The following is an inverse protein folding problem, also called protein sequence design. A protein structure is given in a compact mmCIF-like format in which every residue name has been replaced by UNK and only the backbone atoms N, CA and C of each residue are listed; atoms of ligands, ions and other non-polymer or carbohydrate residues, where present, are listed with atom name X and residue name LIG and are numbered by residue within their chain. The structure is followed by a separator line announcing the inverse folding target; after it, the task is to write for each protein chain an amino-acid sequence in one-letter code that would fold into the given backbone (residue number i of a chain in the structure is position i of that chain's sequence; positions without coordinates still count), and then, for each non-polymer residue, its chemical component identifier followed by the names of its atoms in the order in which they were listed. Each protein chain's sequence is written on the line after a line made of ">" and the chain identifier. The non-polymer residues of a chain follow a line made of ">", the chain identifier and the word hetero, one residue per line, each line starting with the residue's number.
data_IF_065097612894
#
_entry.id   IF_065097612894
#
_cell.length_a   1.000
_cell.length_b   1.000
_cell.length_c   1.000
_cell.angle_alpha   90.00
_cell.angle_beta   90.00
_cell.angle_gamma   90.00
#
_symmetry.space_group_name_H-M   'P 1'
#
loop_
_entity.id
_entity.type
_entity.pdbx_description
1 polymer ?
#
# COMPACT_ATOMS: atom_id res chain seq x y z
N UNK A 1 20.96 16.40 -15.54
CA UNK A 1 19.50 16.15 -15.43
C UNK A 1 18.59 16.42 -15.30
N UNK A 2 17.15 16.81 -15.24
CA UNK A 2 15.84 17.17 -14.47
C UNK A 2 15.53 16.46 -13.27
N UNK A 3 15.40 16.31 -12.04
CA UNK A 3 15.30 15.32 -11.55
C UNK A 3 13.01 15.08 -11.64
N UNK A 4 13.57 13.81 -11.52
CA UNK A 4 12.02 13.06 -11.88
C UNK A 4 11.54 13.13 -10.02
N UNK A 5 10.23 12.79 -9.99
CA UNK A 5 9.38 13.05 -8.76
C UNK A 5 8.88 11.25 -9.21
N UNK A 6 9.82 10.84 -7.54
CA UNK A 6 9.78 9.66 -7.29
C UNK A 6 8.95 9.19 -6.32
N UNK A 7 8.39 7.98 -5.76
CA UNK A 7 7.59 7.38 -5.07
C UNK A 7 8.39 6.02 -4.39
N UNK A 8 7.44 5.51 -3.40
CA UNK A 8 8.06 4.59 -2.29
C UNK A 8 8.51 3.34 -2.96
N UNK A 9 7.54 3.29 -4.64
CA UNK A 9 7.82 1.81 -5.21
C UNK A 9 9.13 2.00 -5.97
N UNK A 10 9.10 3.26 -6.28
CA UNK A 10 10.98 3.43 -7.57
C UNK A 10 11.67 3.42 -6.65
N UNK A 11 11.43 3.75 -5.67
CA UNK A 11 12.63 3.99 -4.80
C UNK A 11 12.94 2.50 -3.87
N UNK A 12 12.42 1.60 -3.51
CA UNK A 12 12.45 0.52 -3.22
C UNK A 12 12.94 -0.40 -4.54
N UNK A 13 12.77 -0.16 -6.08
CA UNK A 13 12.65 -0.88 -7.00
C UNK A 13 14.26 -0.25 -7.24
N UNK A 14 14.57 0.36 -6.95
CA UNK A 14 15.96 1.36 -7.29
C UNK A 14 16.84 0.78 -6.19
N UNK A 15 16.58 0.58 -4.99
CA UNK A 15 17.48 -0.45 -3.91
C UNK A 15 17.64 -1.93 -4.73
N UNK A 16 16.41 -2.43 -4.60
CA UNK A 16 16.14 -3.80 -4.95
C UNK A 16 17.22 -3.90 -6.50
N UNK A 17 17.14 -3.44 -7.43
CA UNK A 17 17.75 -3.85 -8.99
C UNK A 17 17.79 -2.33 -9.39
N UNK A 18 19.29 -1.98 -9.87
CA UNK A 18 19.33 -0.41 -10.63
C UNK A 18 18.70 -0.71 -11.93
N UNK A 19 18.87 -1.95 -12.74
CA UNK A 19 18.96 -2.14 -14.11
C UNK A 19 17.46 -2.73 -13.91
N UNK A 20 16.97 -2.65 -13.01
CA UNK A 20 15.11 -2.86 -13.13
C UNK A 20 14.49 -1.54 -13.07
N UNK A 21 14.90 -0.87 -12.41
CA UNK A 21 14.70 0.31 -12.05
C UNK A 21 15.31 0.87 -13.54
N UNK A 22 16.04 1.09 -13.90
CA UNK A 22 16.34 1.87 -15.46
C UNK A 22 15.39 1.47 -16.48
N UNK A 23 15.05 0.16 -16.30
CA UNK A 23 14.08 -0.57 -17.45
C UNK A 23 12.94 0.13 -17.28
N UNK A 24 12.05 0.15 -16.41
CA UNK A 24 10.43 0.52 -15.64
C UNK A 24 10.66 2.08 -15.98
N UNK A 25 11.54 2.86 -15.00
CA UNK A 25 11.62 4.31 -15.03
C UNK A 25 11.91 5.11 -15.76
N UNK A 26 13.23 4.58 -16.67
CA UNK A 26 14.11 5.70 -17.30
C UNK A 26 13.82 4.99 -18.75
N UNK A 27 13.97 4.37 -19.37
CA UNK A 27 13.38 3.54 -20.11
C UNK A 27 12.08 3.33 -20.43
N UNK A 28 11.20 3.32 -19.53
CA UNK A 28 9.61 3.24 -19.83
C UNK A 28 9.01 2.22 -20.10
N UNK A 29 10.15 0.88 -19.89
CA UNK A 29 8.90 -0.47 -20.62
C UNK A 29 7.93 -1.02 -19.99
N UNK A 30 7.18 -1.26 -20.56
CA UNK A 30 5.76 -1.80 -19.62
C UNK A 30 6.07 -3.12 -18.95
N UNK A 31 5.44 -3.11 -18.10
CA UNK A 31 5.81 -3.84 -16.78
C UNK A 31 3.82 -4.54 -16.53
N UNK A 32 4.16 -6.04 -16.87
CA UNK A 32 3.15 -7.14 -16.63
C UNK A 32 2.12 -7.10 -15.18
N UNK A 33 1.02 -6.95 -15.34
CA UNK A 33 0.39 -6.71 -14.29
C UNK A 33 -0.15 -8.36 -13.22
N UNK A 34 0.42 -8.41 -12.22
CA UNK A 34 0.42 -10.12 -11.63
C UNK A 34 -0.58 -10.32 -10.67
N UNK A 35 -1.94 -11.16 -10.54
CA UNK A 35 -2.85 -11.55 -9.37
C UNK A 35 -2.34 -10.41 -8.37
N UNK A 36 -1.34 -10.66 -7.57
CA UNK A 36 -1.15 -10.05 -6.14
C UNK A 36 -1.43 -8.57 -6.35
N UNK A 37 -0.91 -7.81 -7.37
CA UNK A 37 -0.91 -6.44 -7.59
C UNK A 37 -2.77 -6.04 -7.82
N UNK A 38 -3.26 -6.76 -8.57
CA UNK A 38 -4.57 -6.81 -9.12
C UNK A 38 -5.77 -6.79 -8.04
N UNK A 39 -5.59 -8.20 -7.25
CA UNK A 39 -6.42 -8.02 -6.00
C UNK A 39 -5.89 -7.41 -4.52
N UNK A 40 -4.74 -6.65 -4.32
CA UNK A 40 -4.29 -5.43 -3.93
C UNK A 40 -4.78 -4.26 -4.12
N UNK A 41 -4.73 -4.40 -5.29
CA UNK A 41 -6.14 -2.92 -5.47
C UNK A 41 -7.14 -2.96 -5.43
N UNK A 42 -7.82 -4.22 -5.64
CA UNK A 42 -9.46 -4.47 -5.28
C UNK A 42 -9.66 -4.33 -3.76
N UNK A 43 -8.57 -4.95 -2.93
CA UNK A 43 -8.21 -4.87 -1.63
C UNK A 43 -8.32 -3.52 -1.25
N UNK A 44 -7.58 -2.45 -1.31
CA UNK A 44 -7.79 -1.16 -1.12
C UNK A 44 -9.00 -0.74 -1.49
N UNK A 45 -9.07 -0.34 -2.69
CA UNK A 45 -10.58 -0.02 -2.78
C UNK A 45 -10.99 -0.27 -2.23
N UNK A 46 -11.98 -1.54 -2.20
CA UNK A 46 -13.20 -2.02 -1.20
C UNK A 46 -12.69 -1.65 0.10
N UNK A 47 -11.68 -0.94 1.15
CA UNK A 47 -11.46 -0.52 2.38
C UNK A 47 -11.75 0.81 1.97
N UNK A 48 -11.68 1.25 0.87
CA UNK A 48 -11.60 3.18 1.03
C UNK A 48 -12.88 3.04 0.65
N UNK A 49 -14.10 2.48 0.08
CA UNK A 49 -15.21 2.64 -0.36
C UNK A 49 -16.35 2.24 0.65
N UNK A 50 -16.07 1.33 1.79
CA UNK A 50 -16.74 0.58 2.80
C UNK A 50 -16.71 1.88 3.60
N UNK A 51 -16.04 3.02 3.67
CA UNK A 51 -16.08 4.35 4.38
C UNK A 51 -17.66 5.44 4.17
N UNK A 52 -17.79 5.16 2.73
CA UNK A 52 -18.83 5.44 2.49
C UNK A 52 -20.18 4.87 1.96
N UNK A 53 -20.52 4.14 2.77
CA UNK A 53 -21.48 3.09 3.04
C UNK A 53 -23.07 4.06 3.54
N UNK A 54 -23.98 4.35 3.48
CA UNK A 54 -25.15 4.93 3.84
C UNK A 54 -25.15 4.69 5.96
N UNK A 55 -25.42 5.18 5.88
CA UNK A 55 -25.54 5.00 8.05
C UNK A 55 -27.05 5.32 8.27
N UNK A 56 -27.93 5.32 7.27
CA UNK A 56 -29.25 6.01 7.26
C UNK A 56 -30.03 5.20 8.48
N UNK A 57 -30.07 3.78 7.74
CA UNK A 57 -30.66 2.07 8.80
C UNK A 57 -30.08 1.67 9.59
N UNK A 58 -28.83 2.29 9.63
CA UNK A 58 -27.89 1.85 10.95
C UNK A 58 -28.70 1.93 12.53
N UNK A 59 -27.94 0.54 13.12
CA UNK A 59 -28.70 0.20 14.55
C UNK A 59 -27.72 -0.24 15.08
N UNK A 60 -27.93 -0.18 16.91
CA UNK A 60 -27.14 -1.15 17.46
C UNK A 60 -27.37 -2.80 17.34
N UNK A 61 -28.92 -3.21 16.91
CA UNK A 61 -29.12 -4.30 16.44
C UNK A 61 -28.41 -5.12 15.35
N UNK A 62 -28.14 -4.20 14.52
CA UNK A 62 -27.73 -4.60 12.85
C UNK A 62 -26.53 -4.31 12.25
N UNK A 63 -25.90 -3.38 13.03
CA UNK A 63 -24.26 -2.62 12.51
C UNK A 63 -23.44 -3.59 12.07
N UNK A 64 -23.39 -4.35 12.89
CA UNK A 64 -22.38 -5.95 11.95
C UNK A 64 -22.80 -6.37 10.94
N UNK A 65 -23.74 -7.12 10.72
CA UNK A 65 -24.22 -7.58 9.46
C UNK A 65 -24.58 -6.94 8.24
N UNK A 66 -25.05 -5.33 8.78
CA UNK A 66 -24.88 -4.41 7.69
C UNK A 66 -23.59 -4.24 7.19
N UNK A 67 -22.51 -4.10 7.88
CA UNK A 67 -20.95 -3.88 7.47
C UNK A 67 -20.79 -4.93 6.69
N UNK A 68 -21.08 -6.07 7.01
CA UNK A 68 -20.86 -7.51 6.72
C UNK A 68 -21.09 -7.37 5.30
N UNK A 69 -22.58 -7.11 4.97
CA UNK A 69 -23.25 -6.68 3.52
C UNK A 69 -23.08 -6.37 2.65
N UNK A 70 -22.18 -5.17 3.39
CA UNK A 70 -21.74 -3.82 2.50
C UNK A 70 -20.31 -3.94 2.01
N UNK A 71 -19.36 -4.86 3.03
CA UNK A 71 -17.79 -4.77 2.15
C UNK A 71 -17.81 -6.05 1.40
N UNK A 72 -18.68 -6.56 1.61
CA UNK A 72 -19.19 -8.29 0.71
C UNK A 72 -19.39 -7.61 -0.77
N UNK A 73 -20.45 -6.88 -0.56
CA UNK A 73 -21.18 -6.32 -2.41
C UNK A 73 -19.81 -5.23 -2.85
N UNK A 74 -19.29 -4.24 -2.12
CA UNK A 74 -17.96 -3.28 -2.33
C UNK A 74 -16.94 -4.59 -3.36
N UNK A 75 -16.53 -5.71 -2.68
CA UNK A 75 -15.78 -6.55 -2.95
C UNK A 75 -16.23 -6.66 -4.31
N UNK A 76 -17.12 -7.65 -4.18
CA UNK A 76 -17.67 -8.30 -5.34
C UNK A 76 -18.11 -7.18 -6.87
N UNK A 77 -18.58 -5.87 -6.64
CA UNK A 77 -18.36 -4.85 -7.75
C UNK A 77 -17.10 -4.61 -7.92
N UNK A 78 -16.13 -4.08 -7.54
CA UNK A 78 -14.69 -4.58 -7.61
C UNK A 78 -13.87 -5.52 -8.14
N UNK A 79 -14.58 -6.76 -7.85
CA UNK A 79 -13.70 -8.16 -8.64
C UNK A 79 -14.19 -7.83 -10.04
N UNK A 80 -15.35 -7.97 -10.00
CA UNK A 80 -16.50 -7.78 -11.32
C UNK A 80 -15.68 -6.40 -12.70
N UNK A 81 -15.37 -5.67 -11.57
CA UNK A 81 -14.98 -4.27 -12.66
C UNK A 81 -13.53 -4.32 -12.87
N UNK A 82 -12.85 -5.41 -12.27
CA UNK A 82 -11.31 -6.05 -12.56
C UNK A 82 -11.27 -7.54 -13.91
N UNK A 83 -12.55 -8.01 -14.05
CA UNK A 83 -12.48 -8.80 -14.61
C UNK A 83 -11.97 -9.08 -15.89
N UNK A 84 -11.82 -7.96 -16.67
CA UNK A 84 -10.77 -7.92 -18.11
C UNK A 84 -9.30 -8.23 -17.49
N UNK A 85 -9.08 -7.46 -16.60
CA UNK A 85 -7.72 -7.85 -16.31
C UNK A 85 -6.98 -9.07 -15.33
N UNK A 86 -8.11 -9.88 -14.68
CA UNK A 86 -8.04 -10.90 -14.29
C UNK A 86 -7.99 -11.93 -15.42
N UNK A 87 -8.55 -11.98 -16.36
CA UNK A 87 -9.12 -12.59 -17.45
C UNK A 87 -7.56 -13.06 -18.32
N UNK A 88 -7.23 -11.46 -18.49
CA UNK A 88 -5.96 -11.17 -18.78
C UNK A 88 -4.11 -12.19 -18.55
N UNK A 89 -4.76 -12.04 -17.23
CA UNK A 89 -3.96 -13.08 -16.15
C UNK A 89 -3.46 -14.41 -16.28
N UNK A 90 -4.28 -15.25 -17.60
CA UNK A 90 -4.66 -16.47 -17.89
C UNK A 90 -4.84 -17.52 -16.74
N UNK A 91 -5.46 -17.15 -15.58
CA UNK A 91 -5.52 -17.74 -14.43
C UNK A 91 -6.76 -18.84 -14.71
N UNK A 92 -6.28 -20.33 -14.50
CA UNK A 92 -7.87 -21.36 -13.81
C UNK A 92 -8.92 -20.75 -13.01
N UNK A 93 -10.43 -21.53 -13.48
CA UNK A 93 -10.85 -21.33 -12.47
C UNK A 93 -10.67 -21.31 -10.70
N UNK A 94 -9.82 -22.59 -10.59
CA UNK A 94 -9.38 -22.63 -8.99
C UNK A 94 -8.33 -21.78 -8.52
N UNK A 95 -7.41 -21.10 -9.61
CA UNK A 95 -6.96 -19.82 -9.30
C UNK A 95 -7.36 -18.74 -8.66
N UNK A 96 -8.12 -18.68 -9.76
CA UNK A 96 -9.23 -17.48 -9.90
C UNK A 96 -10.03 -17.75 -8.43
N UNK A 97 -11.12 -18.38 -8.00
CA UNK A 97 -11.91 -18.50 -7.15
C UNK A 97 -10.65 -18.62 -5.87
N UNK A 98 -9.58 -19.49 -5.75
CA UNK A 98 -8.69 -19.35 -4.34
C UNK A 98 -8.41 -17.87 -4.39
N UNK A 99 -8.06 -17.23 -5.25
CA UNK A 99 -7.64 -15.52 -4.69
C UNK A 99 -8.89 -14.70 -4.86
N UNK A 100 -9.94 -15.02 -5.07
CA UNK A 100 -11.40 -14.39 -4.59
C UNK A 100 -11.63 -14.63 -3.40
N UNK A 101 -11.65 -15.98 -2.65
CA UNK A 101 -12.00 -16.48 -1.60
C UNK A 101 -10.65 -15.62 -0.45
N UNK A 102 -9.37 -15.72 -1.12
CA UNK A 102 -8.25 -15.44 0.29
C UNK A 102 -8.58 -14.21 0.50
N UNK A 103 -8.85 -12.93 -0.48
CA UNK A 103 -9.26 -11.68 -0.64
C UNK A 103 -10.31 -10.96 0.28
N UNK A 104 -11.74 -11.87 0.41
CA UNK A 104 -12.61 -11.76 1.00
C UNK A 104 -12.06 -12.00 1.89
N UNK A 105 -11.64 -13.16 2.69
CA UNK A 105 -10.86 -13.76 4.03
C UNK A 105 -9.98 -12.76 4.90
N UNK A 106 -9.51 -11.65 4.30
CA UNK A 106 -8.80 -10.07 4.21
C UNK A 106 -9.32 -9.55 4.61
N UNK A 107 -10.44 -9.08 3.78
CA UNK A 107 -11.20 -7.95 3.92
C UNK A 107 -12.24 -8.06 5.05
N UNK A 108 -12.91 -9.30 5.47
CA UNK A 108 -13.29 -10.07 7.09
C UNK A 108 -12.58 -9.81 7.90
N UNK A 109 -11.39 -10.22 8.03
CA UNK A 109 -10.29 -10.34 9.00
C UNK A 109 -10.15 -8.67 9.39
N UNK A 110 -9.99 -8.17 8.48
CA UNK A 110 -10.41 -5.97 8.71
C UNK A 110 -10.94 -5.92 9.49
N UNK A 111 -12.00 -6.32 9.23
CA UNK A 111 -13.78 -5.49 8.96
C UNK A 111 -14.09 -6.30 10.58
N UNK A 112 -13.64 -7.72 11.45
CA UNK A 112 -13.77 -8.04 12.38
C UNK A 112 -13.16 -6.65 13.40
N UNK A 113 -11.63 -6.39 13.10
CA UNK A 113 -11.35 -5.71 13.99
C UNK A 113 -11.42 -4.40 14.03
N UNK A 114 -12.31 -4.05 12.71
CA UNK A 114 -12.61 -2.53 12.57
C UNK A 114 -13.76 -2.77 13.70
N UNK A 115 -15.11 -3.70 13.83
CA UNK A 115 -16.10 -3.80 14.20
C UNK A 115 -15.99 -3.68 16.20
N UNK A 116 -14.58 -4.58 16.36
CA UNK A 116 -14.34 -4.45 17.92
C UNK A 116 -13.55 -3.33 18.32
N UNK A 117 -12.52 -2.07 17.35
CA UNK A 117 -12.32 -1.02 18.02
C UNK A 117 -13.79 0.16 17.59
N UNK A 118 -14.84 -0.18 17.07
CA UNK A 118 -16.23 0.23 17.07
C UNK A 118 -16.44 0.13 18.54
N UNK A 119 -17.24 -1.00 19.06
CA UNK A 119 -17.29 -1.35 19.89
C UNK A 119 -16.73 -0.95 21.18
N UNK A 120 -15.55 -0.80 20.84
CA UNK A 120 -14.61 -0.17 21.93
C UNK A 120 -14.60 1.51 22.70
N UNK A 121 -14.91 2.45 21.23
CA UNK A 121 -15.24 3.45 20.89
C UNK A 121 -16.53 3.71 21.48
N UNK A 122 -17.37 3.50 21.12
CA UNK A 122 -18.83 3.55 21.57
C UNK A 122 -18.93 3.52 23.24
N UNK A 123 -18.24 2.48 23.89
CA UNK A 123 -18.27 2.18 25.43
C UNK A 123 -17.43 2.83 26.08
N UNK A 124 -16.07 4.01 25.23
CA UNK A 124 -15.36 5.12 26.17
C UNK A 124 -15.83 6.24 26.02
N UNK A 125 -16.71 6.49 24.75
CA UNK A 125 -16.88 7.62 24.53
C UNK A 125 -18.17 8.12 24.62
N UNK A 126 -18.73 6.78 24.82
CA UNK A 126 -20.69 7.08 25.54
C UNK A 126 -21.24 7.35 24.32
N UNK A 127 -21.18 7.26 22.90
CA UNK A 127 -21.46 7.74 21.98
C UNK A 127 -22.30 6.50 21.26
N UNK A 128 -23.48 7.11 19.94
CA UNK A 128 -24.22 5.42 19.16
C UNK A 128 -23.13 5.22 18.10
N UNK A 129 -23.46 3.79 17.64
CA UNK A 129 -22.21 3.65 16.52
C UNK A 129 -22.60 4.39 15.22
N UNK A 130 -23.25 5.07 15.12
CA UNK A 130 -22.93 6.23 13.51
C UNK A 130 -21.93 7.37 14.19
N UNK A 131 -22.19 7.70 15.07
CA UNK A 131 -21.27 8.69 15.78
C UNK A 131 -19.94 7.59 16.00
N UNK A 132 -19.47 6.83 16.48
CA UNK A 132 -18.15 6.06 16.40
C UNK A 132 -17.76 5.47 15.04
N UNK A 133 -18.39 5.06 13.98
CA UNK A 133 -18.51 5.03 12.33
C UNK A 133 -17.53 6.11 12.19
N UNK A 134 -18.11 7.27 12.22
CA UNK A 134 -17.76 8.74 11.95
C UNK A 134 -16.08 9.15 12.60
N UNK A 135 -16.54 8.84 13.75
CA UNK A 135 -14.89 9.18 14.59
C UNK A 135 -13.56 8.42 14.15
N UNK A 136 -14.12 7.26 13.93
CA UNK A 136 -13.06 6.09 13.33
C UNK A 136 -12.73 6.14 12.00
N UNK A 137 -13.81 6.78 10.98
CA UNK A 137 -13.54 7.05 9.71
C UNK A 137 -12.03 7.99 9.02
N UNK A 138 -11.50 7.49 8.36
CA UNK A 138 -9.89 8.00 8.27
C UNK A 138 -10.41 9.11 7.07
N UNK A 139 -9.21 9.90 7.09
CA UNK A 139 -8.89 10.53 5.76
C UNK A 139 -8.10 9.67 4.79
N UNK A 140 -8.82 9.31 3.66
CA UNK A 140 -8.07 8.20 2.93
C UNK A 140 -7.61 8.57 1.09
N UNK A 141 -6.67 7.90 0.82
CA UNK A 141 -6.15 7.82 -0.65
C UNK A 141 -5.96 9.99 -0.28
N UNK A 142 -5.21 9.67 0.23
CA UNK A 142 -4.18 11.03 0.09
C UNK A 142 -3.01 11.65 -0.33
N UNK A 143 -2.99 12.02 -1.70
CA UNK A 143 -1.55 12.01 -2.13
C UNK A 143 -0.54 13.29 -2.10
N UNK A 144 0.52 13.05 -1.27
CA UNK A 144 1.64 13.87 -0.54
C UNK A 144 2.70 14.07 -1.72
N UNK A 145 3.25 15.43 -1.87
CA UNK A 145 4.19 15.40 -2.60
C UNK A 145 5.26 16.74 -2.04
N UNK A 146 6.74 16.14 -2.12
CA UNK A 146 7.46 17.10 -1.69
C UNK A 146 8.27 17.95 -2.92
N UNK A 147 8.10 19.03 -3.15
CA UNK A 147 8.92 19.49 -4.10
C UNK A 147 10.07 20.42 -3.54
N UNK A 148 10.64 19.94 -2.39
CA UNK A 148 12.24 19.32 -1.90
C UNK A 148 12.45 18.25 -2.14
N UNK A 149 12.14 17.37 -1.90
CA UNK A 149 12.66 16.26 -1.89
C UNK A 149 12.34 15.47 -3.57
N UNK A 150 11.10 15.98 -4.32
CA UNK A 150 10.91 15.20 -5.65
C UNK A 150 10.74 14.01 -5.25
N UNK A 151 9.97 13.52 -4.20
CA UNK A 151 8.62 12.37 -3.54
C UNK A 151 7.65 13.08 -3.83
N UNK A 152 6.51 11.91 -4.07
CA UNK A 152 5.01 11.81 -3.98
C UNK A 152 5.09 10.41 -3.66
N UNK A 153 3.48 10.66 -3.06
CA UNK A 153 3.26 9.27 -2.02
C UNK A 153 1.64 9.33 -1.67
N UNK A 154 0.71 7.92 -2.03
CA UNK A 154 -0.08 8.11 -1.56
C UNK A 154 -0.50 7.20 -0.55
N UNK A 155 -1.24 8.04 0.87
CA UNK A 155 -1.62 7.43 2.10
C UNK A 155 -2.78 6.94 2.26
N UNK A 156 -2.97 5.76 2.45
CA UNK A 156 -4.11 4.63 2.05
C UNK A 156 -5.32 5.54 3.03
N UNK A 157 -4.57 5.62 4.71
CA UNK A 157 -5.48 5.98 6.02
C UNK A 157 -4.69 6.19 7.00
N UNK A 158 -5.27 8.23 6.97
CA UNK A 158 -4.75 8.82 7.97
C UNK A 158 -5.94 8.81 9.15
N UNK A 159 -5.51 8.58 10.48
CA UNK A 159 -6.58 8.45 11.87
C UNK A 159 -5.97 9.59 12.55
N UNK A 160 -7.01 10.44 12.91
CA UNK A 160 -6.64 11.48 13.64
C UNK A 160 -6.95 11.34 15.11
N UNK A 161 -6.44 10.57 15.73
CA UNK A 161 -6.93 10.01 17.40
C UNK A 161 -6.46 10.63 18.40
N UNK A 162 -7.30 11.89 19.00
CA UNK A 162 -6.77 12.36 20.29
C UNK A 162 -5.72 13.21 20.13
N UNK A 163 -5.31 13.62 19.58
CA UNK A 163 -4.17 14.47 18.64
C UNK A 163 -3.34 13.84 18.43
N UNK A 164 -3.17 12.39 18.31
CA UNK A 164 -2.29 11.75 17.37
C UNK A 164 -2.50 11.65 15.94
N UNK A 165 -1.52 11.43 15.27
CA UNK A 165 -1.96 11.51 14.01
C UNK A 165 -1.28 9.88 13.36
N UNK A 166 -1.92 8.96 13.07
CA UNK A 166 -1.30 7.96 12.74
C UNK A 166 -1.52 7.58 10.84
N UNK A 167 -0.60 7.36 10.41
CA UNK A 167 -0.41 6.95 8.97
C UNK A 167 -0.29 5.76 8.85
N UNK A 168 -1.53 4.77 8.17
CA UNK A 168 -1.68 3.30 7.81
C UNK A 168 -1.74 3.16 6.41
N UNK A 169 -0.80 2.07 5.89
CA UNK A 169 -0.93 1.46 4.65
C UNK A 169 -1.25 0.13 5.06
N UNK A 170 -2.14 -0.50 3.87
CA UNK A 170 -2.97 -1.68 4.04
C UNK A 170 -2.08 -2.66 2.63
N UNK A 171 -1.65 -4.62 3.28
CA UNK A 171 -1.23 -5.24 2.83
C UNK A 171 -1.67 -6.42 2.54
N UNK A 172 -1.66 -6.86 1.12
CA UNK A 172 -2.53 -8.19 1.01
C UNK A 172 -1.22 -9.68 1.30
N UNK A 173 0.01 -8.67 1.50
CA UNK A 173 1.04 -10.34 1.93
C UNK A 173 0.94 -10.87 2.78
N UNK A 174 1.05 -12.36 3.16
CA UNK A 174 2.03 -13.05 4.13
C UNK A 174 2.70 -12.31 4.68
N UNK A 175 3.73 -11.63 4.94
CA UNK A 175 4.67 -11.36 5.78
C UNK A 175 4.12 -10.64 6.52
N UNK A 176 4.19 -11.04 7.97
CA UNK A 176 3.96 -9.82 9.07
C UNK A 176 5.38 -9.44 9.93
N UNK A 177 5.99 -8.92 9.00
CA UNK A 177 7.52 -7.96 9.41
C UNK A 177 7.21 -6.55 8.45
N UNK A 178 8.25 -5.85 9.51
CA UNK A 178 8.53 -4.56 8.60
C UNK A 178 9.67 -4.80 8.15
N UNK A 179 9.87 -5.09 6.59
CA UNK A 179 10.87 -5.45 5.97
C UNK A 179 11.69 -4.51 5.45
N UNK A 180 12.27 -4.30 5.20
CA UNK A 180 13.25 -2.50 4.82
C UNK A 180 12.45 -1.62 3.81
N UNK A 181 12.06 -2.43 2.63
CA UNK A 181 11.31 -2.00 1.80
C UNK A 181 10.07 -1.47 2.58
N UNK A 182 8.75 -2.24 2.92
CA UNK A 182 7.89 -1.38 4.01
C UNK A 182 8.69 -0.32 4.84
N UNK A 183 9.61 -0.54 5.74
CA UNK A 183 10.32 0.82 6.69
C UNK A 183 10.24 1.50 6.02
N UNK A 184 11.08 1.28 4.58
CA UNK A 184 11.17 2.52 3.84
C UNK A 184 10.19 3.69 3.37
N UNK A 185 8.89 2.83 3.12
CA UNK A 185 7.97 3.27 2.45
C UNK A 185 7.19 4.30 3.61
N UNK A 186 6.99 3.58 5.21
CA UNK A 186 6.37 4.30 6.08
C UNK A 186 7.14 5.34 6.61
N UNK A 187 8.22 5.19 6.24
CA UNK A 187 9.66 7.17 6.39
C UNK A 187 9.35 7.91 5.44
N UNK A 188 9.35 7.51 4.01
CA UNK A 188 8.59 8.10 3.09
C UNK A 188 7.67 8.64 3.07
N UNK A 189 5.92 8.22 3.85
CA UNK A 189 5.11 9.24 3.94
C UNK A 189 4.77 9.72 5.29
N UNK A 190 5.79 9.16 6.22
CA UNK A 190 6.11 10.44 7.58
C UNK A 190 6.63 11.52 6.85
N UNK A 191 7.51 11.94 6.44
CA UNK A 191 8.38 12.28 5.60
C UNK A 191 7.70 13.59 5.28
N UNK A 192 6.67 12.78 4.45
CA UNK A 192 6.24 13.53 2.68
C UNK A 192 4.62 14.28 4.27
N UNK A 193 4.00 13.43 5.39
CA UNK A 193 3.10 13.88 6.24
C UNK A 193 3.85 15.18 7.25
N UNK A 194 5.28 14.99 7.50
CA UNK A 194 5.85 16.24 8.20
C UNK A 194 6.09 17.57 7.11
N UNK A 195 6.07 17.59 5.82
CA UNK A 195 6.49 18.73 5.40
C UNK A 195 5.31 19.38 4.86
N UNK A 196 4.26 18.89 4.76
CA UNK A 196 3.09 19.27 4.67
C UNK A 196 2.46 19.88 5.93
N UNK A 197 2.54 19.42 6.71
CA UNK A 197 1.65 20.13 7.85
C UNK A 197 2.61 20.67 9.10
N UNK A 198 4.21 20.31 8.87
CA UNK A 198 4.80 21.10 10.09
C UNK A 198 5.36 20.17 10.97
N UNK A 199 4.58 19.26 11.12
CA UNK A 199 3.99 17.86 12.58
C UNK A 199 4.28 16.78 12.29
N UNK A 200 5.08 15.91 13.16
CA UNK A 200 5.51 14.77 12.71
C UNK A 200 4.09 13.84 12.99
N UNK A 201 3.95 13.08 12.62
CA UNK A 201 2.58 12.22 12.84
C UNK A 201 3.54 11.61 13.93
N UNK A 202 2.15 11.07 15.22
CA UNK A 202 2.85 10.15 16.20
C UNK A 202 3.71 8.95 16.20
N UNK A 203 2.47 8.51 14.92
CA UNK A 203 2.41 6.57 14.32
C UNK A 203 2.40 6.43 12.90
N UNK A 204 3.24 5.55 12.34
CA UNK A 204 3.10 4.69 11.01
C UNK A 204 3.11 3.55 11.41
N UNK A 205 2.48 2.92 10.46
CA UNK A 205 2.23 1.23 10.33
C UNK A 205 1.69 0.89 8.95
N UNK A 206 1.34 -0.44 9.20
CA UNK A 206 0.83 -1.67 8.09
C UNK A 206 -0.62 -2.24 8.97
N UNK A 207 -1.46 -2.55 8.55
CA UNK A 207 -2.57 -3.26 8.16
C UNK A 207 -2.01 -4.27 8.01
N UNK A 208 -1.66 -5.39 8.27
CA UNK A 208 -1.79 -6.58 7.41
C UNK A 208 -2.58 -7.33 7.28
N UNK A 209 -4.05 -7.38 6.46
CA UNK A 209 -5.19 -7.83 5.89
C UNK A 209 -4.72 -9.21 6.29
N UNK A 210 -4.05 -9.78 6.22
CA UNK A 210 -4.05 -11.57 7.02
C UNK A 210 -3.78 -11.67 7.93
N UNK A 211 -3.56 -10.73 8.77
CA UNK A 211 -3.27 -10.42 10.44
C UNK A 211 -3.69 -9.18 10.93
N UNK A 212 -3.36 -8.28 11.49
CA UNK A 212 -3.53 -7.03 12.44
C UNK A 212 -2.98 -5.98 12.37
N UNK A 213 -3.14 -4.74 12.66
CA UNK A 213 -2.47 -3.58 12.78
C UNK A 213 -0.88 -3.55 13.19
N UNK A 214 -0.27 -3.28 13.03
CA UNK A 214 1.14 -3.50 13.54
C UNK A 214 1.90 -1.83 13.35
N UNK A 215 2.39 -1.28 14.25
CA UNK A 215 2.50 0.05 14.35
C UNK A 215 3.63 0.53 15.18
N UNK A 216 4.74 1.80 14.20
CA UNK A 216 5.83 2.09 14.68
C UNK A 216 5.85 3.04 15.34
N UNK A 217 6.31 3.92 16.10
CA UNK A 217 6.56 5.21 16.23
C UNK A 217 7.15 6.11 15.36
N UNK A 218 6.95 7.54 15.21
CA UNK A 218 7.69 8.36 14.14
C UNK A 218 9.11 8.90 14.97
N UNK A 219 10.02 8.74 14.63
CA UNK A 219 11.14 9.42 15.30
C UNK A 219 11.96 10.26 14.00
N UNK A 220 12.83 10.88 14.72
CA UNK A 220 13.97 12.22 13.59
C UNK A 220 14.44 10.41 12.59
N UNK A 221 14.88 9.36 13.36
CA UNK A 221 15.71 8.55 12.34
C UNK A 221 15.20 7.70 11.51
N UNK A 222 13.66 7.84 11.73
CA UNK A 222 12.87 7.24 10.25
C UNK A 222 12.71 8.52 9.16
N UNK A 223 12.90 9.81 9.67
CA UNK A 223 12.77 10.65 8.73
C UNK A 223 14.14 10.81 8.01
N UNK A 224 15.06 10.72 8.37
CA UNK A 224 16.65 10.83 7.75
C UNK A 224 17.05 9.23 7.27
N UNK A 225 15.73 8.57 7.83
CA UNK A 225 16.35 7.16 6.19
C UNK A 225 15.54 7.45 5.10
N UNK A 226 14.44 8.22 4.95
CA UNK A 226 13.84 8.61 4.28
C UNK A 226 14.51 9.77 2.98
N UNK A 227 14.68 10.87 3.76
CA UNK A 227 15.82 11.83 3.20
C UNK A 227 16.86 11.32 2.78
N UNK A 228 17.65 9.97 3.21
CA UNK A 228 18.77 10.02 2.74
C UNK A 228 18.53 8.48 1.94
N UNK A 229 18.14 7.95 1.36
CA UNK A 229 17.42 7.22 0.32
C UNK A 229 17.26 7.84 -1.04
N UNK A 230 16.16 9.17 -0.67
CA UNK A 230 15.07 9.61 -2.06
C UNK A 230 16.91 10.34 -2.39
N UNK A 231 17.75 11.37 -1.29
CA UNK A 231 19.17 11.75 -2.08
C UNK A 231 19.76 10.69 -2.40
N UNK A 232 20.62 9.63 -1.85
CA UNK A 232 21.01 8.31 -2.86
C UNK A 232 20.46 8.30 -4.13
N UNK A 233 19.18 7.81 -4.17
CA UNK A 233 18.37 8.13 -5.95
C UNK A 233 18.68 9.28 -6.83
N UNK A 234 18.26 10.14 -5.99
CA UNK A 234 18.69 11.49 -7.21
C UNK A 234 20.19 11.65 -7.02
N UNK A 235 20.93 11.64 -6.68
CA UNK A 235 22.08 11.92 -6.75
C UNK A 235 23.05 10.81 -8.04
N UNK A 236 22.37 9.71 -7.76
CA UNK A 236 22.79 8.42 -8.91
C UNK A 236 21.68 8.79 -10.77
N UNK A 237 20.91 8.91 -10.40
CA UNK A 237 19.49 9.56 -11.67
C UNK A 237 20.18 10.25 -12.46
N UNK A 238 20.50 11.79 -11.71
CA UNK A 238 20.82 13.20 -12.11
C UNK A 238 22.21 12.69 -12.55
N UNK A 239 23.35 12.11 -11.93
CA UNK A 239 24.86 11.82 -13.09
C UNK A 239 24.96 11.42 -14.19
N UNK A 240 23.83 10.09 -14.51
CA UNK A 240 23.71 9.40 -15.82
C UNK A 240 22.04 8.88 -16.05
N UNK A 241 22.12 8.69 -17.10
CA UNK A 241 20.56 8.16 -17.72
C UNK A 241 21.35 6.95 -18.56
N UNK A 242 22.75 6.34 -18.31
CA UNK A 242 23.05 5.58 -19.41
C UNK A 242 22.82 4.17 -18.78
N UNK A 243 23.00 3.30 -19.47
CA UNK A 243 22.13 1.90 -18.99
C UNK A 243 23.45 1.31 -17.94
N UNK A 244 24.57 1.37 -18.54
CA UNK A 244 25.69 0.73 -17.82
C UNK A 244 25.99 1.71 -17.01
N UNK A 245 25.83 3.11 -16.19
CA UNK A 245 25.22 3.21 -14.41
C UNK A 245 24.51 2.52 -13.86
N UNK A 246 23.34 1.93 -14.15
CA UNK A 246 22.73 0.86 -14.00
C UNK A 246 22.77 -0.58 -13.46
N UNK A 247 23.33 -1.02 -12.77
CA UNK A 247 24.62 -2.82 -12.75
C UNK A 247 22.86 -3.47 -12.55
N UNK A 248 23.13 -4.96 -13.02
CA UNK A 248 22.43 -5.56 -13.06
C UNK A 248 22.70 -6.39 -11.72
N UNK A 249 21.54 -6.82 -10.58
CA UNK A 249 21.38 -7.25 -8.98
C UNK A 249 21.21 -8.47 -9.33
N UNK A 250 21.87 -9.43 -9.48
CA UNK A 250 21.03 -10.76 -10.27
C UNK A 250 21.69 -11.84 -8.88
N UNK A 251 20.36 -11.99 -8.83
CA UNK A 251 19.67 -12.79 -7.48
C UNK A 251 18.51 -13.39 -7.69
N UNK A 252 17.63 -14.04 -6.39
CA UNK A 252 16.37 -15.10 -6.65
C UNK A 252 15.28 -14.12 -7.07
N UNK A 253 15.02 -13.19 -7.38
CA UNK A 253 14.48 -12.19 -8.02
C UNK A 253 14.50 -11.93 -9.45
N UNK A 254 15.28 -12.29 -9.84
CA UNK A 254 15.57 -12.49 -11.91
C UNK A 254 14.69 -13.58 -11.81
N UNK A 255 14.55 -14.62 -11.46
CA UNK A 255 13.95 -16.37 -11.50
C UNK A 255 13.52 -16.81 -10.29
N UNK A 256 12.14 -17.04 -10.27
CA UNK A 256 11.93 -18.02 -9.10
C UNK A 256 10.69 -19.08 -9.82
N UNK A 257 10.61 -20.00 -8.57
CA UNK A 257 9.15 -21.03 -9.05
C UNK A 257 8.19 -21.05 -9.93
N UNK A 258 7.79 -19.80 -9.68
CA UNK A 258 6.12 -19.31 -10.13
C UNK A 258 6.55 -18.16 -11.41
N UNK A 259 7.91 -17.98 -11.57
CA UNK A 259 7.46 -16.66 -12.39
C UNK A 259 9.04 -15.95 -12.59
N UNK A 260 9.01 -14.99 -13.08
CA UNK A 260 10.43 -14.29 -13.64
C UNK A 260 10.41 -12.54 -13.88
N UNK A 261 11.32 -12.08 -13.32
CA UNK A 261 11.60 -10.58 -13.19
C UNK A 261 10.67 -9.73 -14.76
N UNK A 262 9.96 -8.98 -14.85
CA UNK A 262 9.34 -8.30 -15.93
C UNK A 262 10.21 -8.23 -17.04
N UNK A 263 11.58 -8.18 -16.80
CA UNK A 263 12.62 -7.40 -17.43
C UNK A 263 14.01 -8.45 -18.27
N UNK A 264 13.45 -9.84 -17.07
CA UNK A 264 13.98 -10.96 -17.71
C UNK A 264 14.89 -11.61 -19.08
N UNK A 265 13.85 -10.97 -19.97
CA UNK A 265 14.57 -11.57 -21.18
C UNK A 265 15.52 -10.23 -22.15
N UNK A 266 15.34 -9.12 -21.76
CA UNK A 266 15.99 -8.18 -22.19
C UNK A 266 16.88 -8.01 -21.72
N UNK A 267 17.06 -8.38 -19.80
CA UNK A 267 18.28 -8.14 -18.67
C UNK A 267 19.15 -9.25 -19.19
N UNK A 268 18.54 -10.60 -19.35
CA UNK A 268 19.62 -11.94 -19.22
C UNK A 268 20.41 -11.70 -17.93
N UNK A 269 20.05 -11.77 -17.09
CA UNK A 269 20.57 -11.72 -15.88
C UNK A 269 21.90 -12.51 -15.50
N UNK A 270 21.67 -13.47 -16.45
CA UNK A 270 22.94 -14.90 -16.58
C UNK A 270 23.54 -14.53 -17.51
N UNK A 271 23.53 -14.21 -18.46
CA UNK A 271 24.53 -13.94 -19.41
C UNK A 271 25.52 -13.16 -19.23
N UNK A 272 27.10 -13.60 -19.61
CA UNK A 272 28.05 -12.46 -19.41
C UNK A 272 28.00 -11.60 -20.12
#
# INVERSE_FOLDING_TARGET
>A
MAKRVESPTSINTFKQCKRKYYYQYIEKRPTLSNIHQVRGTIAHSSLEDFFDISLENLTEDNYAQTFRENIQMIFLKHWKDNKKTLDYLGLNNDQEMFYFEETMLMLMNWLNQFIENLEKTVKEKSIDVKEAFNYLKPIREQEYKSEEYWVRGYIDAIHEIENEIHLIDYKTNSSFEFEDSIKLQLAIYSLLYFEKHGKRPSKVGIFFLRHKLKLMKVDEGLLELAKKEINLLHSHTTSSDHIDSYPKCVGPLCKWSTGKCDFFDVCKPFEK
#
